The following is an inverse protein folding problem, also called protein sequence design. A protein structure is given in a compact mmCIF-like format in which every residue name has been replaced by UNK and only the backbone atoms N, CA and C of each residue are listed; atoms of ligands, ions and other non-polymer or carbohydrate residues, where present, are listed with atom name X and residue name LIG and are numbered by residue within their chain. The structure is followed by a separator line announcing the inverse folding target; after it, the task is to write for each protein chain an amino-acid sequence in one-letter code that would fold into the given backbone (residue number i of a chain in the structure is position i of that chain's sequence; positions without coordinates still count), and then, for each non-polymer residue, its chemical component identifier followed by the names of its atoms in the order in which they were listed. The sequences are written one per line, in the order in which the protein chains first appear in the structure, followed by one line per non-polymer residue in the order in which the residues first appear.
data_IF_403260576525
#
_entry.id   IF_403260576525
#
_cell.length_a   1.000
_cell.length_b   1.000
_cell.length_c   1.000
_cell.angle_alpha   90.00
_cell.angle_beta   90.00
_cell.angle_gamma   90.00
#
_symmetry.space_group_name_H-M   'P 1'
#
loop_
_entity.id
_entity.type
_entity.pdbx_description
1 polymer ?
#
# COMPACT_ATOMS: atom_id res chain seq x y z
N UNK A 1 11.51 21.49 13.87
CA UNK A 1 12.24 20.89 13.31
C UNK A 1 11.25 19.35 12.84
N UNK A 2 11.54 18.47 11.92
CA UNK A 2 10.42 17.96 11.93
C UNK A 2 11.17 16.26 12.46
N UNK A 3 10.53 15.99 13.55
CA UNK A 3 10.98 14.74 13.97
C UNK A 3 11.38 13.60 12.86
N UNK A 4 12.72 13.19 12.92
CA UNK A 4 12.53 11.39 12.24
C UNK A 4 12.21 10.49 12.75
N UNK A 5 11.24 9.72 12.35
CA UNK A 5 10.39 8.90 12.47
C UNK A 5 11.59 7.34 12.84
N UNK A 6 11.64 6.76 14.10
CA UNK A 6 12.34 5.52 14.71
C UNK A 6 11.52 4.15 13.94
N UNK A 7 10.43 4.14 13.12
CA UNK A 7 9.88 3.17 12.88
C UNK A 7 10.05 3.39 10.82
N UNK A 8 9.86 2.07 10.13
CA UNK A 8 9.96 2.72 9.06
C UNK A 8 8.46 2.66 8.59
N UNK A 9 8.26 3.56 7.33
CA UNK A 9 7.00 4.18 7.42
C UNK A 9 6.56 3.13 6.24
N UNK A 10 4.93 2.66 6.33
CA UNK A 10 4.34 2.08 5.75
C UNK A 10 3.90 2.00 4.58
N UNK A 11 3.81 3.83 4.37
CA UNK A 11 3.71 4.38 3.03
C UNK A 11 4.53 5.52 2.75
N UNK A 12 4.89 5.34 1.71
CA UNK A 12 6.17 6.46 1.20
C UNK A 12 5.09 7.11 -0.45
N UNK A 13 5.89 7.89 -0.41
CA UNK A 13 5.17 8.80 -1.65
C UNK A 13 6.54 8.48 -2.45
N UNK A 14 6.66 8.24 -3.81
CA UNK A 14 7.88 8.61 -5.03
C UNK A 14 7.98 10.33 -4.88
N UNK A 15 8.88 10.85 -5.35
CA UNK A 15 9.28 12.24 -5.27
C UNK A 15 9.43 12.22 -4.11
N UNK A 16 9.05 12.43 -3.38
CA UNK A 16 9.04 12.61 -1.41
C UNK A 16 10.49 12.60 -1.06
N UNK A 17 11.18 13.55 0.19
CA UNK A 17 11.99 13.02 0.66
C UNK A 17 11.55 12.21 2.17
N UNK A 18 12.30 11.01 2.25
CA UNK A 18 11.95 9.94 2.69
C UNK A 18 13.02 9.36 3.74
N UNK A 19 12.78 9.49 5.03
CA UNK A 19 13.73 9.14 5.95
C UNK A 19 13.51 8.96 7.41
N UNK A 20 14.11 8.43 7.74
CA UNK A 20 13.65 7.45 9.49
C UNK A 20 15.12 7.02 9.67
N UNK A 21 14.99 6.23 11.03
CA UNK A 21 16.43 6.07 12.01
C UNK A 21 15.98 5.12 12.74
N UNK A 22 17.03 3.56 12.19
CA UNK A 22 16.74 2.50 12.86
C UNK A 22 18.18 2.54 13.87
N UNK A 23 17.55 2.21 15.05
CA UNK A 23 18.50 1.31 16.30
C UNK A 23 18.48 0.24 16.04
N UNK A 24 19.61 -0.59 16.15
CA UNK A 24 19.71 -2.03 16.47
C UNK A 24 20.95 -2.00 17.49
N UNK A 25 20.57 -1.86 18.56
CA UNK A 25 21.85 -2.45 19.71
C UNK A 25 22.79 -3.53 19.27
N UNK A 26 22.33 -4.56 18.79
CA UNK A 26 23.37 -5.70 18.46
C UNK A 26 24.09 -5.53 17.33
N UNK A 27 23.72 -4.69 16.74
CA UNK A 27 24.33 -4.32 15.25
C UNK A 27 24.57 -2.51 14.75
N UNK A 28 25.42 -2.28 15.64
CA UNK A 28 25.47 -0.81 15.87
C UNK A 28 26.21 -0.45 14.51
N UNK A 29 26.18 1.00 14.12
CA UNK A 29 26.39 1.55 13.09
C UNK A 29 28.17 1.97 13.00
N UNK A 30 28.31 2.48 14.17
CA UNK A 30 29.51 2.93 14.82
C UNK A 30 30.49 1.73 14.95
N UNK A 31 30.10 0.44 15.12
CA UNK A 31 30.96 -0.89 15.44
C UNK A 31 30.99 -1.17 13.89
N UNK A 32 30.34 -0.62 12.69
CA UNK A 32 30.93 -0.88 11.44
C UNK A 32 29.88 -1.79 10.43
N UNK A 33 28.98 -2.15 11.41
CA UNK A 33 27.82 -2.86 11.14
C UNK A 33 26.74 -1.41 9.63
N UNK A 34 26.71 -2.46 8.57
CA UNK A 34 26.10 -1.68 7.89
C UNK A 34 24.58 -2.26 7.25
N UNK A 35 24.11 -1.44 7.48
CA UNK A 35 22.11 -1.82 7.29
C UNK A 35 21.92 -0.98 5.64
N UNK A 36 20.99 -2.03 4.95
CA UNK A 36 20.98 -2.57 3.71
C UNK A 36 19.04 -2.91 3.55
N UNK A 37 18.28 -2.16 3.35
CA UNK A 37 16.79 -1.90 2.63
C UNK A 37 17.05 -2.97 1.62
N UNK A 38 16.28 -4.06 1.32
CA UNK A 38 16.35 -4.67 -0.23
C UNK A 38 14.74 -4.72 -0.63
N UNK A 39 13.96 -4.08 -1.39
CA UNK A 39 12.69 -3.98 -1.95
C UNK A 39 12.08 -4.55 -3.09
N UNK A 40 11.00 -5.50 -2.80
CA UNK A 40 10.96 -6.13 -4.11
C UNK A 40 9.76 -6.23 -4.68
N UNK A 41 8.78 -5.50 -5.63
CA UNK A 41 7.53 -6.14 -6.30
C UNK A 41 7.71 -6.77 -7.40
N UNK A 42 6.43 -7.31 -7.78
CA UNK A 42 6.35 -8.39 -9.28
C UNK A 42 6.92 -7.79 -10.35
N UNK A 43 7.91 -6.64 -10.33
CA UNK A 43 8.43 -5.61 -11.69
C UNK A 43 9.77 -5.31 -11.48
N UNK A 44 10.06 -4.99 -10.28
CA UNK A 44 10.78 -4.03 -9.92
C UNK A 44 11.51 -4.40 -8.61
N UNK A 45 13.36 -4.23 -8.38
CA UNK A 45 14.03 -4.47 -7.04
C UNK A 45 14.45 -3.00 -6.62
N UNK A 46 14.38 -2.68 -5.31
CA UNK A 46 15.11 -1.42 -4.75
C UNK A 46 16.12 -1.70 -3.93
N UNK A 47 17.34 -0.60 -3.93
CA UNK A 47 17.73 -1.39 -2.42
C UNK A 47 18.12 -0.10 -1.96
N UNK A 48 17.53 0.50 -0.49
CA UNK A 48 18.25 1.89 -0.08
C UNK A 48 19.35 1.06 1.08
N UNK A 49 20.58 2.04 1.09
CA UNK A 49 21.82 1.93 1.66
C UNK A 49 21.68 3.15 3.19
N UNK A 50 21.51 2.52 4.35
CA UNK A 50 21.41 3.49 5.26
C UNK A 50 23.43 4.05 5.36
N UNK A 51 22.54 5.37 6.14
CA UNK A 51 24.31 5.79 6.25
C UNK A 51 24.47 5.46 8.37
N UNK A 52 25.49 5.68 8.70
CA UNK A 52 25.98 5.70 10.20
C UNK A 52 25.13 7.31 10.50
N UNK A 53 24.85 6.84 11.80
CA UNK A 53 24.21 8.31 12.33
C UNK A 53 24.51 7.95 13.59
N UNK A 54 25.96 8.34 14.50
CA UNK A 54 26.24 7.43 15.63
C UNK A 54 26.29 6.29 15.65
N UNK A 55 25.58 5.27 16.66
CA UNK A 55 25.54 3.88 16.68
C UNK A 55 23.77 3.14 15.54
N UNK A 56 23.42 4.81 15.60
CA UNK A 56 21.91 4.64 14.70
C UNK A 56 22.66 4.04 13.37
N UNK A 57 21.67 3.82 12.53
CA UNK A 57 21.18 3.69 11.27
C UNK A 57 20.40 4.29 10.45
N UNK A 58 20.99 5.78 9.80
CA UNK A 58 19.77 6.84 9.31
C UNK A 58 19.09 6.47 7.94
N UNK A 59 18.24 6.18 7.77
CA UNK A 59 18.03 5.88 6.08
C UNK A 59 17.28 7.55 5.57
N UNK A 60 18.57 7.87 4.50
CA UNK A 60 17.85 9.11 3.83
C UNK A 60 17.70 9.22 2.21
N UNK A 61 16.51 8.52 1.50
CA UNK A 61 16.28 9.00 0.37
C UNK A 61 15.68 10.22 0.05
N UNK A 62 16.93 10.51 -1.24
CA UNK A 62 16.59 11.86 -1.93
C UNK A 62 15.60 12.13 -2.64
N UNK A 63 14.80 13.32 -2.55
CA UNK A 63 13.24 13.58 -3.67
C UNK A 63 13.68 13.26 -4.94
N UNK A 64 14.94 13.64 -5.51
CA UNK A 64 15.39 12.76 -7.00
C UNK A 64 15.57 11.50 -7.34
N UNK A 65 15.40 10.89 -6.04
CA UNK A 65 16.13 9.35 -6.38
C UNK A 65 14.56 8.54 -5.88
N UNK A 66 13.96 9.23 -5.20
CA UNK A 66 12.96 8.71 -4.97
C UNK A 66 11.62 8.71 -5.92
N UNK A 67 11.39 9.77 -6.63
CA UNK A 67 11.23 10.24 -7.65
C UNK A 67 10.83 9.36 -9.05
N UNK A 68 12.18 8.10 -8.61
CA UNK A 68 11.65 7.42 -10.10
C UNK A 68 11.57 5.76 -9.68
N UNK A 69 11.33 5.69 -8.49
CA UNK A 69 10.54 4.74 -7.73
C UNK A 69 8.94 4.30 -8.08
N UNK A 70 8.93 3.26 -8.73
CA UNK A 70 7.99 2.79 -9.28
C UNK A 70 6.58 2.77 -8.29
N UNK A 71 5.27 3.30 -8.18
CA UNK A 71 4.27 3.00 -7.41
C UNK A 71 3.68 1.55 -7.31
N UNK A 72 3.34 1.18 -5.93
CA UNK A 72 2.82 -0.32 -5.93
C UNK A 72 3.39 -0.81 -4.49
N UNK A 73 2.39 -1.75 -4.00
CA UNK A 73 3.18 -2.85 -3.49
C UNK A 73 4.35 -3.32 -3.27
N UNK A 74 5.13 -3.58 -2.44
CA UNK A 74 6.25 -4.04 -2.24
C UNK A 74 6.84 -4.66 -0.59
N UNK A 75 7.74 -5.90 -0.80
CA UNK A 75 7.66 -6.96 0.44
C UNK A 75 9.58 -6.19 0.25
N UNK A 76 9.49 -5.73 1.80
CA UNK A 76 11.22 -5.45 1.84
C UNK A 76 11.67 -6.27 3.03
N UNK A 77 13.07 -6.48 2.60
CA UNK A 77 13.76 -7.08 3.48
C UNK A 77 15.38 -6.05 4.30
N UNK A 78 15.27 -5.81 5.59
CA UNK A 78 16.42 -5.16 6.44
C UNK A 78 17.96 -6.09 6.74
N UNK A 79 18.72 -5.71 5.95
CA UNK A 79 19.81 -6.72 6.20
C UNK A 79 21.26 -6.10 6.86
N UNK A 80 21.40 -6.45 7.79
CA UNK A 80 22.89 -5.44 8.23
C UNK A 80 24.10 -6.37 7.83
N UNK A 81 25.25 -6.07 7.33
CA UNK A 81 26.15 -6.31 6.82
C UNK A 81 27.48 -6.10 7.39
N UNK A 82 28.50 -6.90 8.08
CA UNK A 82 30.35 -6.33 8.71
C UNK A 82 30.74 -7.55 7.97
N UNK A 83 31.31 -7.36 7.12
CA UNK A 83 33.21 -8.09 6.56
C UNK A 83 31.93 -9.58 5.73
N UNK A 84 32.52 -10.26 6.32
CA UNK A 84 31.59 -11.92 5.76
C UNK A 84 30.05 -12.28 6.46
N UNK A 85 29.40 -11.52 7.62
CA UNK A 85 29.06 -12.04 8.64
C UNK A 85 27.49 -10.73 7.94
N UNK A 86 26.52 -11.51 7.75
CA UNK A 86 25.01 -11.22 7.05
C UNK A 86 24.17 -11.72 7.76
N UNK A 87 23.63 -10.69 8.43
CA UNK A 87 22.23 -10.82 9.17
C UNK A 87 20.49 -10.32 8.80
N UNK A 88 19.80 -10.92 8.27
CA UNK A 88 18.45 -10.13 8.62
C UNK A 88 17.72 -9.78 9.93
N UNK A 89 17.29 -8.50 10.17
CA UNK A 89 17.43 -7.90 11.14
C UNK A 89 15.82 -7.89 11.28
N UNK A 90 15.14 -7.37 10.14
CA UNK A 90 13.76 -6.98 10.02
C UNK A 90 13.55 -6.97 8.22
N UNK A 91 11.83 -7.54 8.59
CA UNK A 91 11.02 -8.17 7.09
C UNK A 91 9.23 -7.18 6.94
N UNK A 92 9.50 -6.83 6.25
CA UNK A 92 7.61 -6.36 6.24
C UNK A 92 7.62 -6.18 4.64
N UNK A 93 5.98 -5.31 4.32
CA UNK A 93 5.66 -4.41 3.41
C UNK A 93 5.61 -3.37 3.55
N UNK A 94 5.42 -2.48 2.34
CA UNK A 94 5.53 -0.75 2.49
C UNK A 94 4.55 -0.95 1.24
N UNK A 95 4.05 0.25 0.85
CA UNK A 95 3.39 1.13 -0.45
C UNK A 95 4.14 2.09 -0.89
N UNK A 96 4.11 1.89 -2.18
CA UNK A 96 5.33 3.51 -2.70
C UNK A 96 3.71 4.15 -3.44
N UNK A 97 3.31 5.73 -2.99
CA UNK A 97 2.54 5.69 -3.79
C UNK A 97 3.39 6.76 -4.85
N UNK A 98 2.47 7.05 -5.91
CA UNK A 98 2.62 7.58 -7.20
C UNK A 98 3.08 9.09 -6.75
N UNK A 99 3.82 9.76 -7.56
CA UNK A 99 4.69 10.64 -7.52
C UNK A 99 3.58 11.86 -8.00
N UNK A 100 2.40 12.80 -7.55
CA UNK A 100 1.25 13.58 -7.75
C UNK A 100 1.65 14.59 -8.57
N UNK A 101 2.89 15.13 -8.08
CA UNK A 101 3.56 16.47 -8.71
C UNK A 101 3.78 16.09 -9.64
N UNK A 102 4.13 15.17 -10.62
CA UNK A 102 4.57 14.81 -11.73
C UNK A 102 3.59 14.05 -12.49
N UNK A 103 2.23 13.95 -11.97
CA UNK A 103 0.60 14.00 -12.81
C UNK A 103 -0.54 14.69 -13.40
N UNK A 104 -0.20 14.55 -14.50
CA UNK A 104 -1.72 15.45 -15.30
C UNK A 104 -2.78 15.03 -14.94
N UNK A 105 -2.61 13.50 -14.28
CA UNK A 105 -4.49 13.09 -14.11
C UNK A 105 -4.14 11.69 -12.81
N UNK A 106 -5.18 11.59 -11.95
CA UNK A 106 -4.66 10.78 -11.12
C UNK A 106 -5.95 10.40 -11.07
N UNK A 107 -6.32 9.19 -11.13
CA UNK A 107 -7.61 8.49 -10.27
C UNK A 107 -7.41 7.82 -9.01
N UNK A 108 -7.90 8.59 -7.71
CA UNK A 108 -7.94 7.84 -7.06
C UNK A 108 -8.46 6.94 -6.07
N UNK A 109 -9.38 6.58 -6.99
CA UNK A 109 -10.43 5.38 -6.73
C UNK A 109 -9.41 4.35 -6.28
N UNK A 110 -9.87 2.95 -5.36
CA UNK A 110 -9.59 2.52 -4.53
C UNK A 110 -10.13 0.90 -6.41
N UNK A 111 -9.16 -0.18 -5.52
CA UNK A 111 -9.05 -0.98 -7.08
C UNK A 111 -10.73 -1.53 -6.31
N UNK A 112 -11.16 -1.55 -4.67
CA UNK A 112 -13.10 -2.20 -4.62
C UNK A 112 -13.76 -1.00 -5.43
N UNK A 113 -13.51 0.27 -5.36
CA UNK A 113 -13.94 0.98 -5.79
C UNK A 113 -14.09 0.66 -7.31
N UNK A 114 -13.34 0.76 -7.77
CA UNK A 114 -13.19 0.78 -9.96
C UNK A 114 -14.50 -0.98 -9.95
N UNK A 115 -13.40 -1.66 -9.13
CA UNK A 115 -14.44 -3.13 -9.64
C UNK A 115 -16.13 -3.12 -9.35
N UNK A 116 -16.55 -2.34 -8.28
CA UNK A 116 -17.60 -2.07 -7.72
C UNK A 116 -18.38 -1.29 -9.23
N UNK A 117 -17.83 -0.11 -10.17
CA UNK A 117 -18.36 0.84 -11.07
C UNK A 117 -18.10 -0.22 -12.56
N UNK A 118 -17.46 -1.14 -12.40
CA UNK A 118 -17.51 -2.02 -13.38
C UNK A 118 -18.10 -2.74 -13.36
N UNK A 119 -18.10 -3.28 -12.27
CA UNK A 119 -18.85 -4.66 -12.12
C UNK A 119 -20.95 -3.90 -12.41
N UNK A 120 -21.46 -2.99 -11.78
CA UNK A 120 -22.24 -1.86 -11.81
C UNK A 120 -22.71 -1.49 -13.36
N UNK A 121 -21.47 -1.08 -14.08
CA UNK A 121 -21.52 -0.75 -15.54
C UNK A 121 -21.87 -2.14 -16.27
N UNK A 122 -21.43 -3.34 -16.24
CA UNK A 122 -21.54 -4.81 -16.76
C UNK A 122 -23.13 -5.17 -16.81
N UNK A 123 -23.50 -4.80 -15.29
CA UNK A 123 -24.84 -5.09 -14.78
C UNK A 123 -26.19 -4.19 -15.71
N UNK A 124 -26.03 -3.08 -15.90
CA UNK A 124 -26.61 -1.57 -16.04
C UNK A 124 -26.62 -2.04 -17.75
N UNK A 125 -25.44 -2.37 -18.29
CA UNK A 125 -25.30 -3.00 -19.83
C UNK A 125 -26.29 -3.93 -20.49
N UNK A 126 -26.06 -5.62 -19.54
CA UNK A 126 -26.74 -6.06 -19.08
C UNK A 126 -28.30 -5.98 -19.50
N UNK A 127 -28.81 -4.58 -18.59
CA UNK A 127 -30.18 -4.48 -18.07
C UNK A 127 -30.86 -3.74 -19.31
N UNK A 128 -29.76 -3.09 -19.98
CA UNK A 128 -30.17 -2.02 -21.65
C UNK A 128 -30.17 -3.36 -22.71
N UNK A 129 -29.29 -4.30 -22.47
CA UNK A 129 -29.42 -5.24 -23.76
C UNK A 129 -30.38 -6.20 -23.58
N UNK A 130 -31.65 -6.49 -23.20
CA UNK A 130 -32.57 -7.22 -23.47
C UNK A 130 -32.64 -7.92 -24.73
N UNK A 131 -31.72 -8.90 -24.92
CA UNK A 131 -31.27 -10.05 -26.15
C UNK A 131 -31.01 -10.53 -25.63
N UNK A 132 -31.69 -11.11 -24.54
CA UNK A 132 -31.34 -13.11 -23.85
C UNK A 132 -31.37 -14.00 -24.62
N UNK A 133 -31.31 -14.13 -26.03
CA UNK A 133 -30.69 -15.20 -26.90
C UNK A 133 -29.89 -15.05 -27.76
N UNK A 134 -28.69 -15.61 -27.71
CA UNK A 134 -27.44 -15.82 -28.75
C UNK A 134 -27.05 -16.92 -28.09
N UNK A 135 -27.58 -17.76 -29.02
CA UNK A 135 -26.41 -19.01 -29.25
C UNK A 135 -25.59 -18.61 -30.51
N UNK A 136 -24.40 -18.35 -30.12
CA UNK A 136 -23.73 -18.40 -31.70
C UNK A 136 -22.67 -19.26 -31.69
N UNK A 137 -22.79 -20.42 -32.33
CA UNK A 137 -21.42 -21.06 -32.75
C UNK A 137 -20.84 -22.17 -31.80
N UNK A 138 -21.70 -22.53 -30.58
CA UNK A 138 -21.26 -23.79 -29.95
C UNK A 138 -20.28 -23.86 -29.50
N UNK A 139 -20.16 -22.00 -28.89
CA UNK A 139 -18.67 -21.90 -28.11
C UNK A 139 -19.25 -20.69 -27.17
N UNK A 140 -19.49 -21.50 -25.82
CA UNK A 140 -20.10 -20.52 -24.33
C UNK A 140 -18.70 -19.75 -24.46
N UNK A 141 -19.03 -18.67 -24.26
CA UNK A 141 -18.02 -17.83 -23.66
C UNK A 141 -18.27 -17.73 -22.28
N UNK A 142 -18.07 -18.54 -21.34
CA UNK A 142 -18.50 -18.39 -20.00
C UNK A 142 -18.08 -16.93 -19.15
N UNK A 143 -19.20 -16.15 -19.42
CA UNK A 143 -19.51 -15.21 -18.90
C UNK A 143 -20.00 -14.94 -17.31
N UNK A 144 -19.40 -14.55 -16.66
CA UNK A 144 -19.93 -14.57 -15.01
C UNK A 144 -21.39 -14.83 -14.98
N UNK A 145 -21.98 -15.63 -14.40
CA UNK A 145 -23.71 -15.51 -14.12
C UNK A 145 -23.77 -14.31 -13.52
N UNK A 146 -25.33 -14.01 -14.14
CA UNK A 146 -25.76 -13.38 -12.90
C UNK A 146 -25.63 -13.03 -11.40
N UNK A 147 -25.66 -14.56 -10.78
CA UNK A 147 -25.49 -14.58 -9.45
C UNK A 147 -24.34 -14.24 -9.17
N UNK A 148 -23.45 -14.55 -10.22
CA UNK A 148 -21.60 -14.57 -9.38
C UNK A 148 -21.40 -12.87 -9.29
N UNK A 149 -22.35 -12.19 -10.53
CA UNK A 149 -21.73 -10.98 -10.62
C UNK A 149 -22.83 -9.74 -9.37
N UNK A 150 -23.51 -10.32 -8.88
CA UNK A 150 -24.40 -9.94 -7.49
C UNK A 150 -23.48 -10.45 -6.29
N UNK A 151 -22.70 -11.40 -6.72
CA UNK A 151 -21.39 -11.89 -5.40
C UNK A 151 -20.74 -11.01 -5.30
N UNK A 152 -19.95 -10.57 -6.19
CA UNK A 152 -18.82 -10.27 -6.67
C UNK A 152 -18.95 -8.29 -6.18
N UNK A 153 -20.03 -8.16 -6.84
CA UNK A 153 -21.10 -6.71 -5.84
C UNK A 153 -20.53 -6.42 -4.96
N UNK A 154 -21.42 -7.86 -4.08
CA UNK A 154 -21.66 -7.26 -2.36
C UNK A 154 -20.11 -7.41 -1.69
N UNK A 155 -19.69 -8.38 -2.20
CA UNK A 155 -18.06 -8.56 -2.05
C UNK A 155 -17.30 -7.35 -2.05
N UNK A 156 -17.20 -6.65 -2.97
CA UNK A 156 -16.58 -5.17 -3.35
C UNK A 156 -17.29 -4.07 -2.34
N UNK A 157 -18.28 -3.80 -2.98
CA UNK A 157 -18.91 -3.04 -1.49
C UNK A 157 -19.02 -3.38 -0.30
N UNK A 158 -18.38 -4.24 0.25
CA UNK A 158 -18.17 -4.73 1.47
C UNK A 158 -16.62 -4.48 1.65
N UNK A 159 -15.59 -4.50 0.95
CA UNK A 159 -14.60 -4.00 0.85
C UNK A 159 -14.33 -2.29 0.72
N UNK A 160 -14.65 -1.35 0.27
CA UNK A 160 -14.78 0.06 0.16
C UNK A 160 -15.26 0.79 1.03
N UNK A 161 -16.46 -0.47 1.55
CA UNK A 161 -16.93 -0.17 3.25
C UNK A 161 -15.92 -0.41 4.11
N UNK A 162 -15.17 -1.05 4.26
CA UNK A 162 -14.11 -0.95 5.10
C UNK A 162 -13.08 -0.19 5.13
N UNK A 163 -12.43 0.40 4.16
CA UNK A 163 -11.74 1.06 3.17
C UNK A 163 -12.34 2.40 3.52
N UNK A 164 -13.25 3.07 3.80
CA UNK A 164 -14.12 4.04 4.53
C UNK A 164 -14.14 4.12 5.96
N UNK A 165 -14.27 3.08 6.24
CA UNK A 165 -14.22 3.03 7.80
C UNK A 165 -12.77 2.81 8.33
N UNK A 166 -11.77 2.40 7.41
CA UNK A 166 -10.00 2.85 8.05
C UNK A 166 -10.10 4.18 7.85
N UNK A 167 -9.87 4.91 6.90
CA UNK A 167 -9.82 6.29 6.49
C UNK A 167 -10.42 7.24 7.48
N UNK A 168 -11.73 7.15 7.91
CA UNK A 168 -12.47 7.61 9.02
C UNK A 168 -11.77 7.66 10.00
N UNK A 169 -11.69 6.19 10.77
CA UNK A 169 -10.41 5.94 11.93
C UNK A 169 -9.25 6.60 11.87
N UNK A 170 -8.49 6.84 10.84
CA UNK A 170 -7.28 7.49 10.73
C UNK A 170 -7.40 8.89 10.54
N UNK A 171 -8.45 9.49 10.31
CA UNK A 171 -8.65 11.08 10.50
C UNK A 171 -9.09 11.71 11.68
N UNK A 172 -10.08 10.80 12.10
CA UNK A 172 -10.32 10.89 13.51
C UNK A 172 -10.19 10.37 14.45
N UNK A 173 -9.29 9.42 14.69
CA UNK A 173 -9.32 8.65 16.15
C UNK A 173 -9.96 7.91 16.38
N UNK A 174 -11.50 7.99 16.16
CA UNK A 174 -12.48 7.00 16.60
C UNK A 174 -12.90 5.71 15.73
N UNK A 175 -12.96 4.95 16.38
CA UNK A 175 -13.78 4.01 15.43
C UNK A 175 -15.38 4.28 15.66
N UNK A 176 -15.85 4.42 14.70
CA UNK A 176 -17.39 4.51 14.25
C UNK A 176 -18.65 3.14 14.63
N UNK A 177 -17.88 1.94 14.99
CA UNK A 177 -18.34 1.00 15.34
C UNK A 177 -18.51 0.90 16.85
N UNK A 178 -17.51 1.91 17.84
CA UNK A 178 -17.45 1.89 19.06
C UNK A 178 -17.96 3.13 19.64
N UNK A 179 -18.73 3.96 19.17
CA UNK A 179 -19.35 4.85 19.48
C UNK A 179 -20.36 5.11 20.24
N UNK A 180 -19.68 5.04 21.53
CA UNK A 180 -20.28 4.62 23.33
C UNK A 180 -20.54 5.83 23.78
N UNK A 181 -22.16 5.85 23.92
CA UNK A 181 -23.06 7.01 24.57
C UNK A 181 -22.39 7.13 25.62
N UNK A 182 -21.45 8.26 26.10
CA UNK A 182 -21.54 8.60 27.95
C UNK A 182 -22.27 9.23 28.22
N UNK A 183 -23.34 8.03 28.74
CA UNK A 183 -24.44 8.84 29.50
C UNK A 183 -23.92 9.77 30.50
N UNK A 184 -23.46 10.64 30.98
CA UNK A 184 -23.15 11.85 32.16
C UNK A 184 -24.74 11.72 33.32
N UNK A 185 -24.06 10.85 34.08
CA UNK A 185 -25.31 10.75 35.39
C UNK A 185 -25.31 12.01 35.45
N UNK A 186 -26.72 12.56 35.22
CA UNK A 186 -26.62 14.15 36.73
C UNK A 186 -27.18 13.89 38.02
#
# INVERSE_FOLDING_TARGET
MATVPTTEPQTIRAGDFITWLKTLSDYPADAGWALVYTLINGSTKLTINAAASGADHLVSVAAGTSAAYAAGSYTWMARVTKGAEIYTVDTGSLTIQPNLAALTTFDGRSHAKVMVEAIEAAIQGRASSVQLRMAINNRSIEYLSPTELIKWLSFYRAEVAKEAQAETIRKTGANPRNIGVRCTRV
#
